data_IF_146645763945
#
_entry.id   IF_146645763945
#
_cell.length_a   1.000
_cell.length_b   1.000
_cell.length_c   1.000
_cell.angle_alpha   90.00
_cell.angle_beta   90.00
_cell.angle_gamma   90.00
#
_symmetry.space_group_name_H-M   'P 1'
#
loop_
_entity.id
_entity.type
_entity.pdbx_description
1 polymer ?
#
# COMPACT_ATOMS: atom_id res chain seq x y z
N UNK A 1 -6.11 -8.70 -10.59
CA UNK A 1 -5.43 -9.16 -8.81
C UNK A 1 -4.92 -7.66 -8.83
N UNK A 2 -5.73 -6.58 -8.74
CA UNK A 2 -5.60 -5.35 -8.26
C UNK A 2 -5.99 -5.43 -6.65
N UNK A 3 -7.07 -6.84 -6.66
CA UNK A 3 -7.59 -7.14 -5.50
C UNK A 3 -6.91 -7.24 -4.65
N UNK A 4 -5.59 -8.56 -4.69
CA UNK A 4 -4.92 -8.85 -4.30
C UNK A 4 -3.58 -7.85 -3.63
N UNK A 5 -3.44 -6.97 -4.60
CA UNK A 5 -2.68 -6.07 -3.66
C UNK A 5 -3.08 -5.19 -2.94
N UNK A 6 -4.44 -4.77 -3.31
CA UNK A 6 -5.64 -3.69 -2.17
C UNK A 6 -5.52 -4.72 -1.08
N UNK A 7 -6.30 -6.03 -1.20
CA UNK A 7 -6.26 -6.53 -0.17
C UNK A 7 -5.23 -6.91 0.88
N UNK A 8 -3.53 -7.48 0.32
CA UNK A 8 -2.71 -7.25 1.28
C UNK A 8 -2.58 -5.87 1.94
N UNK A 9 -2.69 -4.82 1.23
CA UNK A 9 -2.56 -3.07 1.78
C UNK A 9 -3.17 -3.45 2.56
N UNK A 10 -4.72 -3.33 2.77
CA UNK A 10 -5.78 -2.81 3.46
C UNK A 10 -5.59 -4.28 4.60
N UNK A 11 -5.14 -5.36 4.44
CA UNK A 11 -5.07 -6.28 5.91
C UNK A 11 -3.66 -5.82 6.44
N UNK A 12 -2.53 -5.18 5.63
CA UNK A 12 -1.46 -4.24 6.16
C UNK A 12 -1.50 -3.69 7.21
N UNK A 13 -2.80 -2.80 6.98
CA UNK A 13 -3.26 -1.53 8.23
C UNK A 13 -4.17 -2.16 9.23
N UNK A 14 -5.46 -3.32 8.79
CA UNK A 14 -5.78 -3.74 9.78
C UNK A 14 -5.23 -4.89 11.17
N UNK A 15 -4.41 -5.61 10.38
CA UNK A 15 -3.06 -5.72 11.08
C UNK A 15 -2.52 -5.01 12.00
N UNK A 16 -1.66 -3.66 11.29
CA UNK A 16 -1.01 -3.13 12.52
C UNK A 16 -1.90 -2.34 13.75
N UNK A 17 -3.30 -2.25 13.49
CA UNK A 17 -4.23 -1.15 13.83
C UNK A 17 -4.78 -2.37 15.48
N UNK A 18 -5.04 -3.15 14.64
CA UNK A 18 -5.70 -4.61 15.66
C UNK A 18 -4.60 -5.18 16.67
N UNK A 19 -3.41 -5.78 16.34
CA UNK A 19 -2.36 -5.91 17.18
C UNK A 19 -1.96 -4.64 18.14
N UNK A 20 -1.73 -3.29 17.66
CA UNK A 20 -1.58 -2.41 18.56
C UNK A 20 -2.72 -2.12 19.20
N UNK A 21 -4.15 -2.67 19.30
CA UNK A 21 -4.69 -2.47 20.08
C UNK A 21 -4.92 -3.52 21.34
N UNK A 22 -4.51 -4.69 20.78
CA UNK A 22 -4.57 -6.21 21.52
C UNK A 22 -2.97 -5.29 22.32
N UNK A 23 -2.07 -4.41 22.43
CA UNK A 23 -1.11 -3.68 22.89
C UNK A 23 0.13 -4.97 22.78
N UNK A 24 0.07 -5.55 21.62
CA UNK A 24 0.96 -6.44 21.18
C UNK A 24 2.25 -5.41 20.89
N UNK A 25 3.59 -6.83 21.51
CA UNK A 25 4.92 -5.88 21.45
C UNK A 25 5.22 -4.91 19.43
N UNK A 26 5.93 -3.79 19.55
CA UNK A 26 5.92 -2.99 18.83
C UNK A 26 6.42 -3.39 17.51
N UNK A 27 7.73 -3.76 18.15
CA UNK A 27 8.74 -4.68 17.10
C UNK A 27 7.60 -5.62 16.22
N UNK A 28 6.32 -6.63 16.35
CA UNK A 28 5.67 -7.66 16.13
C UNK A 28 4.80 -6.82 15.07
N UNK A 29 4.11 -5.50 15.68
CA UNK A 29 2.75 -5.65 14.71
C UNK A 29 3.40 -4.89 13.58
N UNK A 30 4.62 -3.95 13.70
CA UNK A 30 5.47 -3.32 12.59
C UNK A 30 5.93 -4.25 11.72
N UNK A 31 6.59 -5.29 12.54
CA UNK A 31 7.20 -6.52 10.95
C UNK A 31 6.23 -6.46 10.85
N UNK A 32 5.06 -7.27 11.23
CA UNK A 32 3.84 -7.75 10.32
C UNK A 32 3.31 -7.06 9.34
N UNK A 33 2.78 -5.45 9.78
CA UNK A 33 2.65 -4.39 8.67
C UNK A 33 3.82 -3.92 7.85
N UNK A 34 4.61 -4.19 7.44
CA UNK A 34 5.42 -4.20 6.65
C UNK A 34 6.02 -5.45 5.84
N UNK A 35 5.82 -6.40 6.24
CA UNK A 35 5.95 -7.35 5.55
C UNK A 35 4.44 -7.92 4.70
N UNK A 36 3.26 -7.52 5.20
CA UNK A 36 2.26 -7.72 3.78
C UNK A 36 2.25 -6.35 2.95
N UNK A 37 2.69 -5.32 3.87
CA UNK A 37 2.86 -3.68 2.56
C UNK A 37 4.12 -4.25 1.93
N UNK A 38 5.02 -5.03 1.60
CA UNK A 38 6.02 -5.55 0.61
C UNK A 38 5.08 -6.37 0.17
N UNK A 39 4.18 -7.23 0.28
CA UNK A 39 3.47 -8.44 -0.47
C UNK A 39 2.61 -7.65 -1.36
N UNK A 40 1.79 -6.10 -0.80
CA UNK A 40 1.10 -5.93 -1.77
C UNK A 40 1.67 -4.99 -3.02
N UNK A 41 2.78 -4.45 -2.45
CA UNK A 41 3.58 -3.38 -3.79
C UNK A 41 4.45 -4.87 -4.23
N UNK A 42 4.62 -5.89 -4.41
CA UNK A 42 5.28 -6.53 -5.19
C UNK A 42 3.93 -7.50 -6.14
N UNK A 43 2.86 -7.59 -5.54
CA UNK A 43 1.59 -7.70 -6.62
C UNK A 43 1.34 -6.74 -7.07
N UNK A 44 1.54 -5.43 -7.01
CA UNK A 44 0.77 -4.48 -7.38
C UNK A 44 1.89 -4.29 -8.35
N UNK A 45 3.37 -4.63 -8.50
CA UNK A 45 4.17 -4.36 -9.76
C UNK A 45 4.26 -5.38 -10.63
N UNK A 46 3.75 -7.00 -10.27
CA UNK A 46 3.78 -7.98 -11.36
C UNK A 46 2.50 -8.05 -11.97
N UNK A 47 1.19 -7.23 -11.07
CA UNK A 47 0.29 -6.59 -12.20
C UNK A 47 0.32 -6.22 -13.00
N UNK A 48 1.13 -4.73 -13.07
CA UNK A 48 1.69 -3.53 -13.93
C UNK A 48 2.10 -4.64 -15.29
N UNK A 49 2.86 -5.22 -14.84
CA UNK A 49 3.38 -6.28 -15.79
C UNK A 49 2.64 -7.18 -16.70
N UNK A 50 1.58 -7.63 -16.01
CA UNK A 50 1.15 -8.47 -16.75
C UNK A 50 -0.01 -7.28 -17.66
N UNK A 51 -0.09 -5.97 -17.02
CA UNK A 51 -1.61 -5.24 -18.00
C UNK A 51 -1.14 -4.62 -18.82
N UNK A 52 0.28 -4.61 -19.18
CA UNK A 52 1.11 -4.03 -20.37
C UNK A 52 0.52 -4.40 -21.41
N UNK A 53 -0.02 -3.06 -22.42
CA UNK A 53 -1.09 -3.69 -23.72
C UNK A 53 -2.31 -4.12 -23.75
N UNK A 54 -3.05 -3.77 -22.69
CA UNK A 54 -4.31 -4.57 -22.14
C UNK A 54 -5.28 -3.45 -22.10
N UNK A 55 -6.46 -3.08 -22.58
CA UNK A 55 -7.47 -1.98 -22.04
C UNK A 55 -7.36 -1.96 -20.78
N UNK A 56 -7.10 -0.28 -20.26
CA UNK A 56 -7.40 0.32 -18.58
C UNK A 56 -5.79 -0.16 -18.31
N UNK A 57 -4.72 -0.15 -18.96
CA UNK A 57 -3.31 -0.09 -18.30
C UNK A 57 -2.96 1.29 -17.72
N UNK A 58 -3.23 1.99 -18.21
CA UNK A 58 -3.51 4.00 -17.72
C UNK A 58 -3.82 3.30 -16.01
N UNK A 59 -5.03 3.13 -15.99
CA UNK A 59 -5.09 3.14 -14.24
C UNK A 59 -4.15 2.06 -12.87
N UNK A 60 -3.56 0.94 -13.85
CA UNK A 60 -2.83 0.01 -13.21
C UNK A 60 -1.55 1.24 -12.97
N UNK A 61 -1.24 1.88 -13.65
CA UNK A 61 0.04 3.04 -13.73
C UNK A 61 0.04 3.69 -12.52
N UNK A 62 -1.55 4.29 -11.82
CA UNK A 62 -1.63 5.08 -11.19
C UNK A 62 -1.77 4.40 -9.81
N UNK A 63 -2.38 3.11 -9.66
CA UNK A 63 -2.23 2.30 -8.51
C UNK A 63 -0.77 2.05 -8.49
N UNK A 64 0.41 1.71 -9.14
CA UNK A 64 1.26 0.79 -9.24
C UNK A 64 2.15 2.83 -8.40
N UNK A 65 2.14 3.69 -8.68
CA UNK A 65 2.19 4.90 -8.58
C UNK A 65 2.67 5.00 -6.70
N UNK A 66 1.27 5.11 -6.62
CA UNK A 66 0.40 5.54 -5.08
C UNK A 66 1.24 4.20 -4.30
N UNK A 67 1.11 2.93 -5.01
CA UNK A 67 1.18 1.85 -4.11
C UNK A 67 2.94 2.07 -3.73
N UNK A 68 3.86 2.34 -4.85
CA UNK A 68 5.16 2.70 -4.44
C UNK A 68 5.99 3.56 -3.72
N UNK A 69 5.46 5.11 -3.90
CA UNK A 69 5.20 5.85 -2.76
C UNK A 69 4.98 5.69 -1.45
N UNK A 70 3.79 4.57 -1.18
CA UNK A 70 3.66 4.04 0.14
C UNK A 70 5.07 3.48 0.45
N UNK A 71 5.21 2.12 0.18
CA UNK A 71 6.25 1.53 -0.10
C UNK A 71 7.90 2.48 0.28
N UNK A 72 8.43 3.45 -0.51
CA UNK A 72 9.19 4.13 -0.26
C UNK A 72 9.45 4.96 0.65
N UNK A 73 7.80 5.66 1.09
CA UNK A 73 7.77 7.06 2.31
C UNK A 73 8.26 5.70 3.66
N UNK A 74 7.48 4.53 3.65
CA UNK A 74 7.67 3.48 4.91
C UNK A 74 9.11 3.13 4.73
N UNK A 75 9.75 3.11 3.87
CA UNK A 75 11.65 1.89 3.81
C UNK A 75 12.46 3.49 4.58
N UNK A 76 11.94 5.01 4.13
CA UNK A 76 12.84 5.73 4.65
C UNK A 76 12.65 6.35 5.81
N UNK A 77 11.42 5.83 6.54
CA UNK A 77 11.06 6.21 7.61
C UNK A 77 11.53 6.94 8.84
N UNK A 78 12.77 6.02 9.00
CA UNK A 78 14.01 6.24 9.95
C UNK A 78 14.74 7.61 9.95
N UNK A 79 14.82 8.31 8.41
CA UNK A 79 15.49 9.32 8.08
C UNK A 79 15.41 10.71 8.32
N UNK A 80 13.96 10.59 8.45
CA UNK A 80 13.04 11.79 9.00
C UNK A 80 11.64 11.52 9.14
N UNK A 81 11.10 11.12 10.23
CA UNK A 81 10.02 10.50 11.14
C UNK A 81 8.76 11.22 10.88
N UNK A 82 9.13 12.71 11.07
CA UNK A 82 7.97 13.43 11.30
C UNK A 82 7.45 13.59 9.61
N UNK A 83 8.14 13.77 8.79
CA UNK A 83 7.99 14.06 7.41
C UNK A 83 7.22 13.21 6.76
N UNK A 84 8.53 12.09 7.08
CA UNK A 84 7.94 10.45 6.06
C UNK A 84 6.63 10.05 6.66
N UNK A 85 6.50 10.01 8.20
CA UNK A 85 4.82 9.18 8.90
C UNK A 85 4.34 10.27 8.44
N UNK A 86 3.81 11.42 7.86
CA UNK A 86 3.06 12.49 7.23
C UNK A 86 2.72 12.06 5.82
N UNK A 87 3.93 12.17 5.11
CA UNK A 87 3.68 11.36 3.91
C UNK A 87 3.41 10.42 3.76
N UNK A 88 3.69 9.04 4.44
CA UNK A 88 3.09 7.95 3.95
C UNK A 88 1.70 8.08 4.17
N UNK A 89 0.93 8.50 5.35
CA UNK A 89 -0.47 8.55 5.82
C UNK A 89 -0.76 9.18 4.61
N UNK A 90 -0.85 10.71 4.27
CA UNK A 90 -1.07 11.12 3.02
C UNK A 90 -1.76 9.91 2.07
N UNK A 91 -0.46 9.16 1.17
CA UNK A 91 -0.37 8.40 -0.03
C UNK A 91 -1.42 7.34 0.17
N UNK A 92 -1.72 6.99 2.18
CA UNK A 92 -2.56 5.62 1.65
C UNK A 92 -3.80 6.49 1.86
N UNK A 93 -3.89 7.38 2.72
CA UNK A 93 -5.44 7.99 2.26
C UNK A 93 -5.23 8.39 0.42
N UNK A 94 -4.40 8.92 -0.46
CA UNK A 94 -4.30 8.55 -1.46
C UNK A 94 -5.05 7.62 -2.27
N UNK A 95 -4.70 6.29 -1.92
CA UNK A 95 -5.04 4.92 -2.28
C UNK A 95 -6.11 4.77 -1.94
N UNK A 96 -7.12 4.94 -0.51
CA UNK A 96 -8.53 5.02 -0.68
C UNK A 96 -9.23 5.75 -1.23
N UNK A 97 -9.13 7.01 -1.67
CA UNK A 97 -9.82 7.72 -2.74
C UNK A 97 -9.44 7.58 -3.83
N UNK A 98 -8.22 6.92 -4.63
CA UNK A 98 -8.00 6.28 -5.86
C UNK A 98 -9.05 4.88 -5.81
N UNK A 99 -8.87 4.05 -5.39
CA UNK A 99 -9.24 2.71 -5.02
C UNK A 99 -10.88 2.91 -5.68
N UNK A 100 -11.95 3.52 -4.97
CA UNK A 100 -13.42 3.49 -5.83
C UNK A 100 -13.16 4.73 -7.16
N UNK A 101 -12.39 5.01 -7.29
CA UNK A 101 -12.32 5.80 -8.22
C UNK A 101 -11.86 4.85 -9.83
N UNK A 102 -11.19 3.84 -9.60
CA UNK A 102 -10.38 3.15 -10.67
C UNK A 102 -11.64 1.83 -10.67
N UNK A 103 -12.72 1.51 -9.72
CA UNK A 103 -13.29 0.52 -9.39
C UNK A 103 -14.65 1.13 -9.96
N UNK A 104 -15.25 2.11 -10.36
CA UNK A 104 -15.93 2.88 -10.97
C UNK A 104 -15.51 3.25 -12.41
N UNK A 105 -14.92 3.29 -12.76
CA UNK A 105 -14.07 3.50 -14.45
C UNK A 105 -13.63 1.98 -14.96
N UNK A 106 -14.75 1.03 -14.30
CA UNK A 106 -14.34 -0.71 -14.53
C UNK A 106 -15.86 -1.05 -15.51
#
# INVERSE_FOLDING_TARGET
>A
MERISSMFFCLSLLVYYILKLFKVKRKVYVKTHIFLGVISVAAMIAELILRIGQEGFIKYIGFAAIMAAIGVTGAIMKKNYKLYKKLHIIFTISFFVYLPIAIKFL
#
